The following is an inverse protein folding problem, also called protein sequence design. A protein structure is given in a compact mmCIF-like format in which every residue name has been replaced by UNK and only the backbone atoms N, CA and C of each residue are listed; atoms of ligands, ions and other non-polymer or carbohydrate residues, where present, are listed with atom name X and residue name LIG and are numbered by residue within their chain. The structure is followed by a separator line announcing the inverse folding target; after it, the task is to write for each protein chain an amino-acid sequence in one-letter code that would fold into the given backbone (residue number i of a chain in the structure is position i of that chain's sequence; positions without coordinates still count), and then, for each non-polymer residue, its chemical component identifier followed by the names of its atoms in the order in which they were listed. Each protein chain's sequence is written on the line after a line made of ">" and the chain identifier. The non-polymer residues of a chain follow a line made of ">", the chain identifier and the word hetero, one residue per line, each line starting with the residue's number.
data_IF_237415595764
#
_entry.id   IF_237415595764
#
_cell.length_a   1.000
_cell.length_b   1.000
_cell.length_c   1.000
_cell.angle_alpha   90.00
_cell.angle_beta   90.00
_cell.angle_gamma   90.00
#
_symmetry.space_group_name_H-M   'P 1'
#
loop_
_entity.id
_entity.type
_entity.pdbx_description
1 polymer ?
#
# COMPACT_ATOMS: atom_id res chain seq x y z
N UNK A 1 19.74 19.83 -18.68
CA UNK A 1 18.46 18.98 -18.12
C UNK A 1 18.38 19.34 -16.89
N UNK A 2 17.51 20.01 -16.38
CA UNK A 2 17.19 21.20 -15.49
C UNK A 2 16.64 20.65 -14.39
N UNK A 3 17.02 20.59 -13.23
CA UNK A 3 16.54 20.40 -11.94
C UNK A 3 15.34 20.80 -11.08
N UNK A 4 14.37 20.48 -12.22
CA UNK A 4 12.54 20.80 -11.32
C UNK A 4 12.12 19.46 -11.39
N UNK A 5 12.20 18.42 -10.51
CA UNK A 5 12.04 17.28 -9.66
C UNK A 5 10.72 17.56 -8.88
N UNK A 6 9.93 16.99 -8.69
CA UNK A 6 9.17 16.26 -7.30
C UNK A 6 8.19 17.13 -6.88
N UNK A 7 7.49 17.70 -6.64
CA UNK A 7 6.59 18.26 -5.97
C UNK A 7 5.02 18.68 -6.71
N UNK A 8 4.10 17.84 -6.57
CA UNK A 8 2.73 18.06 -6.70
C UNK A 8 2.02 17.10 -7.69
N UNK A 9 1.36 16.45 -7.13
CA UNK A 9 0.37 15.29 -7.23
C UNK A 9 -0.82 15.42 -6.01
N UNK A 10 -1.48 17.13 -5.95
CA UNK A 10 -2.36 17.53 -5.72
C UNK A 10 -2.77 19.19 -6.17
N UNK A 11 -3.91 18.71 -7.07
CA UNK A 11 -5.16 19.70 -7.83
C UNK A 11 -4.39 21.02 -7.70
N UNK A 12 -4.35 21.92 -9.04
CA UNK A 12 -5.03 22.96 -9.36
C UNK A 12 -5.88 23.05 -10.48
N UNK A 13 -7.26 23.22 -10.49
CA UNK A 13 -7.85 24.08 -11.46
C UNK A 13 -8.66 25.02 -10.64
N UNK A 14 -8.91 25.82 -10.48
CA UNK A 14 -10.00 27.18 -10.28
C UNK A 14 -11.07 27.10 -11.76
N UNK A 15 -12.21 27.29 -10.66
CA UNK A 15 -13.30 27.79 -11.61
C UNK A 15 -12.76 28.66 -12.70
N UNK A 16 -14.12 28.53 -13.81
CA UNK A 16 -14.28 30.24 -14.23
C UNK A 16 -15.46 29.88 -15.07
N UNK A 17 -16.70 30.54 -14.67
CA UNK A 17 -18.23 31.14 -15.11
C UNK A 17 -18.18 31.68 -16.16
N UNK A 18 -19.13 30.64 -17.19
CA UNK A 18 -20.02 31.58 -18.38
C UNK A 18 -21.17 31.23 -18.96
N UNK A 19 -21.86 32.06 -18.93
CA UNK A 19 -23.13 31.87 -18.93
C UNK A 19 -23.56 32.12 -20.27
N UNK A 20 -24.86 31.67 -20.70
CA UNK A 20 -25.37 31.61 -22.18
C UNK A 20 -27.10 31.08 -21.80
N UNK A 21 -28.06 32.03 -22.13
CA UNK A 21 -29.21 31.96 -21.77
C UNK A 21 -30.67 31.15 -22.11
N UNK A 22 -31.49 31.07 -21.14
CA UNK A 22 -32.77 29.88 -21.31
C UNK A 22 -33.29 29.69 -22.40
N UNK A 23 -33.94 28.75 -22.58
CA UNK A 23 -35.07 28.25 -23.19
C UNK A 23 -35.80 27.74 -22.24
N UNK A 24 -36.89 28.39 -22.02
CA UNK A 24 -38.09 27.64 -21.05
C UNK A 24 -38.69 26.49 -21.45
N UNK A 25 -38.72 25.59 -21.05
CA UNK A 25 -39.68 24.41 -20.62
C UNK A 25 -40.11 24.10 -19.15
N UNK A 26 -41.32 23.50 -18.87
CA UNK A 26 -42.45 23.09 -17.76
C UNK A 26 -41.78 23.03 -16.00
N UNK A 27 -41.67 23.65 -14.92
CA UNK A 27 -41.23 23.09 -13.98
C UNK A 27 -42.08 21.76 -14.00
N UNK A 28 -41.64 20.46 -13.54
CA UNK A 28 -42.14 19.52 -12.56
C UNK A 28 -42.51 20.11 -11.34
N UNK A 29 -43.49 20.06 -10.31
CA UNK A 29 -43.42 20.10 -8.98
C UNK A 29 -41.95 19.51 -7.97
N UNK A 30 -41.21 20.35 -8.11
CA UNK A 30 -39.67 19.31 -7.52
C UNK A 30 -39.98 19.15 -6.00
N UNK A 31 -40.27 18.18 -5.62
CA UNK A 31 -40.30 17.76 -4.06
C UNK A 31 -39.07 18.18 -3.67
N UNK A 32 -38.50 18.74 -2.21
CA UNK A 32 -37.40 19.18 -2.19
C UNK A 32 -36.55 17.65 -1.77
N UNK A 33 -36.00 16.93 -3.06
CA UNK A 33 -35.16 15.82 -2.28
C UNK A 33 -33.75 16.88 -2.30
N UNK A 34 -33.16 16.67 -1.04
CA UNK A 34 -32.25 17.19 -0.85
C UNK A 34 -30.85 16.43 -1.99
N UNK A 35 -30.08 17.15 -2.34
CA UNK A 35 -29.12 16.23 -3.16
C UNK A 35 -28.16 15.75 -2.44
N UNK A 36 -27.46 14.55 -2.70
CA UNK A 36 -25.78 14.16 -1.95
C UNK A 36 -25.29 14.85 -1.41
N UNK A 37 -25.06 14.52 0.01
CA UNK A 37 -24.23 15.55 0.90
C UNK A 37 -22.75 15.15 0.54
N UNK A 38 -22.19 16.26 0.18
CA UNK A 38 -20.54 16.38 -0.01
C UNK A 38 -19.92 17.31 1.14
N UNK A 39 -20.21 17.62 1.86
CA UNK A 39 -19.30 19.01 3.22
C UNK A 39 -18.71 17.59 3.85
N UNK A 40 -17.48 18.15 4.14
CA UNK A 40 -16.43 17.76 4.40
C UNK A 40 -16.18 18.65 5.68
N UNK A 41 -16.85 19.35 6.11
CA UNK A 41 -17.33 19.78 7.89
C UNK A 41 -18.46 19.42 8.54
N UNK A 42 -18.38 18.65 9.47
CA UNK A 42 -18.86 17.94 10.42
C UNK A 42 -18.94 18.70 11.48
N UNK A 43 -19.58 18.31 12.84
CA UNK A 43 -20.13 18.80 13.96
C UNK A 43 -18.53 18.62 14.98
N UNK A 44 -17.79 17.40 14.26
CA UNK A 44 -16.92 17.19 15.42
C UNK A 44 -15.74 17.83 14.55
N UNK A 45 -15.20 16.66 13.51
CA UNK A 45 -13.91 17.75 12.40
C UNK A 45 -14.38 17.82 11.32
N UNK A 46 -13.78 19.30 11.14
CA UNK A 46 -13.22 19.61 9.68
C UNK A 46 -12.74 19.04 9.14
N UNK A 47 -12.85 18.39 8.03
CA UNK A 47 -11.75 17.51 7.22
C UNK A 47 -11.44 18.44 6.14
N UNK A 48 -11.51 19.77 5.98
CA UNK A 48 -11.36 20.77 4.90
C UNK A 48 -9.42 21.17 6.04
N UNK A 49 -9.51 21.42 7.06
CA UNK A 49 -8.48 21.65 7.78
C UNK A 49 -7.15 20.97 7.99
N UNK A 50 -6.35 21.20 8.21
CA UNK A 50 -4.84 20.26 8.57
C UNK A 50 -5.36 19.87 9.60
N UNK A 51 -5.31 20.32 10.99
CA UNK A 51 -5.89 19.47 12.42
C UNK A 51 -7.25 18.49 11.93
N UNK A 52 -8.33 18.94 11.38
CA UNK A 52 -9.15 18.12 11.57
C UNK A 52 -8.67 17.07 10.18
N UNK A 53 -7.69 16.78 9.40
CA UNK A 53 -7.04 15.92 8.33
C UNK A 53 -6.59 15.09 9.42
N UNK A 54 -5.47 15.62 10.27
CA UNK A 54 -4.57 14.81 11.33
C UNK A 54 -5.67 14.13 12.43
N UNK A 55 -6.61 14.74 12.84
CA UNK A 55 -7.32 14.22 14.25
C UNK A 55 -8.29 12.98 13.40
N UNK A 56 -8.78 12.63 12.08
CA UNK A 56 -9.27 11.58 11.42
C UNK A 56 -7.78 10.61 11.27
N UNK A 57 -6.87 10.96 10.17
CA UNK A 57 -5.75 9.97 10.19
C UNK A 57 -5.40 9.59 11.47
N UNK A 58 -5.49 10.04 12.72
CA UNK A 58 -5.16 9.76 14.05
C UNK A 58 -5.82 8.46 14.45
N UNK A 59 -6.89 8.74 13.86
CA UNK A 59 -8.83 7.44 14.62
C UNK A 59 -8.72 6.24 13.49
N UNK A 60 -8.06 7.06 12.53
CA UNK A 60 -8.24 5.61 11.16
C UNK A 60 -6.42 4.93 11.28
N UNK A 61 -5.75 5.43 12.01
CA UNK A 61 -4.28 4.77 12.19
C UNK A 61 -3.94 4.33 13.12
N UNK A 62 -4.78 4.50 14.22
CA UNK A 62 -4.88 3.83 16.23
C UNK A 62 -5.94 4.15 16.59
N UNK A 63 -5.64 3.93 18.03
CA UNK A 63 -7.17 4.47 19.09
C UNK A 63 -6.35 5.79 19.51
N UNK A 64 -6.95 7.34 20.04
CA UNK A 64 -6.44 8.04 20.40
C UNK A 64 -6.58 8.18 21.85
N UNK A 65 -7.12 7.15 22.49
CA UNK A 65 -6.77 6.65 23.91
C UNK A 65 -5.41 6.37 24.16
N UNK A 66 -4.53 6.47 23.28
CA UNK A 66 -3.24 5.88 23.14
C UNK A 66 -2.79 4.52 23.81
N UNK A 67 -3.91 3.54 24.36
CA UNK A 67 -3.52 2.59 25.26
C UNK A 67 -4.11 1.43 24.38
N UNK A 68 -5.18 1.51 23.35
CA UNK A 68 -5.85 0.80 22.76
C UNK A 68 -5.03 0.11 21.82
N UNK A 69 -5.02 -1.24 21.09
CA UNK A 69 -4.79 -1.45 20.05
C UNK A 69 -5.18 -1.65 18.82
N UNK A 70 -4.78 -1.03 17.68
CA UNK A 70 -5.98 -1.27 16.22
C UNK A 70 -5.08 -2.51 15.48
N UNK A 71 -6.26 -3.38 14.75
CA UNK A 71 -5.84 -4.17 13.85
C UNK A 71 -5.96 -4.41 12.64
N UNK A 72 -5.16 -3.75 12.07
CA UNK A 72 -5.34 -3.91 10.32
C UNK A 72 -5.21 -5.25 9.75
N UNK A 73 -6.04 -5.72 8.58
CA UNK A 73 -6.01 -7.55 8.00
C UNK A 73 -5.88 -6.80 6.61
N UNK A 74 -5.39 -7.54 5.77
CA UNK A 74 -5.25 -7.71 3.87
C UNK A 74 -5.45 -8.65 4.01
N UNK A 75 -6.18 -9.29 2.64
CA UNK A 75 -5.79 -10.67 1.97
C UNK A 75 -6.08 -9.98 -0.15
N UNK A 76 -5.47 -10.99 -0.58
CA UNK A 76 -5.75 -10.38 -1.81
C UNK A 76 -4.29 -11.73 -2.65
N UNK A 77 -4.28 -10.91 -4.10
CA UNK A 77 -3.47 -11.76 -4.84
C UNK A 77 -2.03 -10.88 -5.28
N UNK A 78 -0.76 -11.50 -5.57
CA UNK A 78 0.46 -11.76 -6.18
C UNK A 78 0.61 -11.49 -7.37
N UNK A 79 0.16 -10.68 -8.67
CA UNK A 79 0.52 -10.84 -10.20
C UNK A 79 1.92 -10.60 -10.44
N UNK A 80 2.46 -11.32 -11.46
CA UNK A 80 3.43 -11.12 -12.37
C UNK A 80 2.78 -10.21 -13.39
N UNK A 81 3.29 -9.09 -13.90
CA UNK A 81 3.21 -8.00 -14.72
C UNK A 81 4.63 -8.35 -15.63
N UNK A 82 4.31 -8.62 -16.49
CA UNK A 82 5.55 -9.09 -18.04
C UNK A 82 5.37 -8.31 -19.05
N UNK A 83 6.34 -7.77 -19.75
CA UNK A 83 5.89 -7.66 -21.42
C UNK A 83 5.39 -8.74 -22.25
N UNK A 84 4.74 -8.68 -23.24
CA UNK A 84 4.22 -9.47 -24.08
C UNK A 84 3.91 -10.47 -23.49
N UNK A 85 3.10 -10.65 -22.36
CA UNK A 85 2.54 -11.86 -21.67
C UNK A 85 0.63 -11.18 -20.68
N UNK A 86 -0.43 -11.98 -20.80
CA UNK A 86 -1.22 -11.88 -19.66
C UNK A 86 -0.55 -11.96 -18.34
N UNK A 87 -1.05 -10.90 -17.63
CA UNK A 87 -1.09 -11.03 -16.34
C UNK A 87 -0.93 -12.60 -15.87
N UNK A 88 -0.26 -12.97 -14.58
CA UNK A 88 -0.11 -14.19 -14.47
C UNK A 88 -0.34 -14.55 -12.75
N UNK A 89 -1.45 -14.46 -11.70
CA UNK A 89 -1.78 -14.72 -10.70
C UNK A 89 -0.95 -16.14 -10.23
N UNK A 90 0.15 -15.52 -9.19
CA UNK A 90 1.79 -15.80 -8.43
C UNK A 90 1.45 -17.08 -7.31
N UNK A 91 0.57 -15.73 -6.79
CA UNK A 91 0.53 -16.39 -4.97
C UNK A 91 -1.13 -15.49 -4.44
N UNK A 92 -1.67 -16.41 -3.42
CA UNK A 92 -2.30 -15.53 -2.61
C UNK A 92 -1.35 -14.45 -1.61
N UNK A 93 -1.66 -13.87 -1.32
CA UNK A 93 -1.42 -12.69 0.06
C UNK A 93 -2.37 -12.66 1.25
N UNK A 94 -2.10 -12.86 2.33
CA UNK A 94 -2.85 -12.59 3.56
C UNK A 94 -1.75 -11.70 5.10
N UNK A 95 -2.45 -11.30 5.61
CA UNK A 95 -1.50 -10.49 6.66
C UNK A 95 -2.44 -9.65 7.44
N UNK A 96 -1.85 -9.26 8.50
CA UNK A 96 -2.22 -7.93 9.47
C UNK A 96 -1.08 -7.55 10.03
N UNK A 97 -1.50 -6.33 10.98
CA UNK A 97 -0.54 -5.68 11.63
C UNK A 97 -1.20 -5.17 12.90
N UNK A 98 -0.27 -4.78 14.11
CA UNK A 98 -0.86 -3.99 15.28
C UNK A 98 -0.14 -2.95 15.24
N UNK A 99 -1.34 -1.61 15.42
CA UNK A 99 -0.90 -0.69 15.78
C UNK A 99 -1.38 0.16 17.02
N UNK A 100 -0.35 0.84 17.78
CA UNK A 100 -0.64 1.88 19.01
C UNK A 100 -0.39 3.19 18.44
N UNK A 101 -1.44 3.84 19.03
CA UNK A 101 -0.21 6.05 18.61
C UNK A 101 0.23 5.58 20.40
N UNK A 102 0.66 6.64 20.20
CA UNK A 102 2.22 7.16 21.44
C UNK A 102 1.84 8.56 21.49
N UNK A 103 2.00 9.55 22.45
CA UNK A 103 2.10 10.71 22.52
C UNK A 103 3.37 11.21 21.81
N UNK A 104 3.14 12.26 21.06
CA UNK A 104 4.78 13.09 20.07
C UNK A 104 4.73 14.09 20.54
N UNK A 105 5.72 14.43 21.79
CA UNK A 105 5.99 15.41 22.44
C UNK A 105 7.21 16.32 21.55
N UNK A 106 7.18 16.21 20.44
CA UNK A 106 8.09 17.09 19.78
C UNK A 106 6.90 18.43 19.18
N UNK A 107 7.79 19.67 18.64
CA UNK A 107 7.50 20.77 18.31
C UNK A 107 5.84 20.92 17.77
N UNK A 108 5.91 19.89 16.56
CA UNK A 108 4.44 19.46 15.76
C UNK A 108 3.53 19.44 16.27
N UNK A 109 3.53 18.21 17.89
CA UNK A 109 2.86 17.72 18.95
C UNK A 109 1.99 16.29 17.72
N UNK A 110 0.75 15.99 18.66
CA UNK A 110 0.23 15.24 17.72
C UNK A 110 0.70 13.47 17.92
N UNK A 111 0.91 12.33 17.37
CA UNK A 111 0.65 11.05 17.49
C UNK A 111 1.73 10.44 17.14
N UNK A 112 2.30 9.66 17.79
CA UNK A 112 3.57 8.64 16.78
C UNK A 112 2.90 7.37 16.70
N UNK A 113 2.55 6.96 15.58
CA UNK A 113 2.31 5.73 15.31
C UNK A 113 3.40 4.51 15.47
N UNK A 114 2.37 3.27 16.12
CA UNK A 114 4.02 2.43 16.34
C UNK A 114 3.14 1.16 15.48
N UNK A 115 4.03 0.22 14.94
CA UNK A 115 2.78 -0.63 14.52
C UNK A 115 4.30 -2.20 14.05
N UNK A 116 3.55 -2.99 14.20
CA UNK A 116 3.97 -4.49 13.60
C UNK A 116 3.35 -5.30 12.61
N UNK A 117 3.89 -5.60 11.26
CA UNK A 117 3.13 -5.75 10.06
C UNK A 117 3.77 -7.12 10.03
N UNK A 118 2.88 -8.39 9.92
CA UNK A 118 3.58 -9.59 9.15
C UNK A 118 2.60 -9.70 7.95
N UNK A 119 2.93 -10.19 6.87
CA UNK A 119 2.36 -10.96 5.39
C UNK A 119 2.59 -11.81 5.04
N UNK A 120 2.14 -13.00 4.97
CA UNK A 120 2.35 -14.21 3.94
C UNK A 120 1.78 -14.08 2.71
N UNK A 121 2.75 -15.34 2.41
CA UNK A 121 1.99 -15.59 0.78
C UNK A 121 1.43 -16.74 1.20
N UNK A 122 0.27 -17.06 -0.10
CA UNK A 122 -0.83 -18.19 0.19
C UNK A 122 -1.00 -19.07 -1.02
N UNK A 123 -1.34 -20.40 -1.33
CA UNK A 123 -1.17 -21.38 -1.98
C UNK A 123 -3.12 -20.37 -2.68
N UNK A 124 -2.75 -20.34 -4.17
CA UNK A 124 -4.26 -19.55 -4.78
C UNK A 124 -5.24 -20.49 -4.63
N UNK A 125 -5.11 -22.02 -4.73
CA UNK A 125 -6.59 -22.60 -4.57
C UNK A 125 -6.67 -23.37 -3.40
N UNK A 126 -5.87 -23.58 -2.44
CA UNK A 126 -6.57 -23.67 -0.95
C UNK A 126 -6.50 -22.57 0.00
N UNK A 127 -5.65 -21.25 -0.69
CA UNK A 127 -5.65 -20.20 0.69
C UNK A 127 -4.41 -20.72 1.83
N UNK A 128 -3.92 -21.92 1.97
CA UNK A 128 -2.84 -22.51 2.72
C UNK A 128 -1.78 -21.34 2.70
N UNK A 129 -1.13 -21.22 3.45
CA UNK A 129 0.16 -19.94 3.68
C UNK A 129 1.29 -21.23 3.25
N UNK A 130 2.07 -20.53 2.24
CA UNK A 130 3.47 -20.99 2.07
C UNK A 130 4.50 -21.25 2.35
N UNK A 131 5.55 -22.29 2.56
CA UNK A 131 6.90 -21.96 3.07
C UNK A 131 7.81 -22.11 1.65
N UNK A 132 7.09 -22.91 0.44
CA UNK A 132 7.59 -23.11 -0.18
C UNK A 132 6.81 -22.48 -1.78
N UNK A 133 7.22 -22.09 -2.84
CA UNK A 133 6.69 -22.21 -4.13
C UNK A 133 7.55 -22.18 -4.95
N UNK A 134 6.81 -22.80 -6.15
CA UNK A 134 8.02 -23.83 -7.31
C UNK A 134 7.51 -22.55 -8.20
N UNK A 135 8.80 -21.10 -8.70
CA UNK A 135 8.77 -20.89 -9.55
C UNK A 135 8.28 -20.90 -11.08
N UNK A 136 7.22 -20.73 -11.68
CA UNK A 136 6.33 -20.75 -12.84
C UNK A 136 7.26 -20.53 -14.48
N UNK A 137 8.21 -19.43 -14.42
CA UNK A 137 8.60 -19.32 -15.40
C UNK A 137 11.34 -20.14 -15.41
N UNK A 138 10.94 -20.57 -13.92
CA UNK A 138 12.01 -21.49 -13.98
C UNK A 138 11.89 -22.89 -13.99
N UNK A 139 10.87 -23.39 -13.59
CA UNK A 139 10.15 -24.68 -12.53
C UNK A 139 11.45 -24.88 -11.23
N UNK A 140 11.55 -23.94 -10.83
CA UNK A 140 12.40 -24.18 -9.45
C UNK A 140 11.84 -24.16 -8.32
N UNK A 141 11.88 -24.79 -7.00
CA UNK A 141 10.68 -24.95 -5.92
C UNK A 141 12.19 -23.41 -5.44
N UNK A 142 11.48 -22.56 -4.79
CA UNK A 142 12.06 -21.75 -3.60
C UNK A 142 11.43 -21.58 -2.38
N UNK A 143 12.27 -21.11 -1.19
CA UNK A 143 11.73 -21.09 -0.26
C UNK A 143 11.10 -19.78 -0.18
N UNK A 144 9.97 -19.40 0.36
CA UNK A 144 9.27 -18.07 0.32
C UNK A 144 9.66 -17.75 1.92
N UNK A 145 9.74 -15.95 1.83
CA UNK A 145 10.27 -15.22 2.95
C UNK A 145 8.94 -14.47 3.33
N UNK A 146 8.11 -14.56 3.94
CA UNK A 146 7.24 -13.93 4.61
C UNK A 146 7.59 -12.00 4.98
N UNK A 147 7.02 -10.98 4.52
CA UNK A 147 7.45 -10.21 5.16
C UNK A 147 7.05 -9.64 7.08
N UNK A 148 7.86 -9.33 7.44
CA UNK A 148 8.23 -9.13 8.89
C UNK A 148 8.36 -8.01 9.22
N UNK A 149 8.15 -6.82 8.99
CA UNK A 149 7.79 -5.08 9.22
C UNK A 149 7.40 -5.40 11.42
N UNK A 150 8.50 -4.76 11.44
CA UNK A 150 9.38 -4.42 13.15
C UNK A 150 10.31 -3.43 13.27
N UNK A 151 10.16 -2.44 13.40
CA UNK A 151 8.72 -1.53 13.51
C UNK A 151 8.42 -0.79 11.77
N UNK A 152 7.34 -0.50 11.72
CA UNK A 152 6.79 0.41 10.83
C UNK A 152 6.01 1.86 11.09
N UNK A 153 7.06 2.65 11.86
CA UNK A 153 6.60 3.75 12.43
C UNK A 153 6.42 4.85 11.71
N UNK A 154 5.78 6.11 11.63
CA UNK A 154 5.60 7.14 11.40
C UNK A 154 4.78 8.34 12.06
N UNK A 155 4.98 9.69 12.02
CA UNK A 155 4.55 10.28 12.95
C UNK A 155 3.04 10.95 11.87
N UNK A 156 1.98 11.81 12.95
CA UNK A 156 1.14 11.69 12.53
C UNK A 156 0.71 13.76 13.18
N UNK A 157 1.31 14.37 12.13
CA UNK A 157 1.12 15.74 13.01
C UNK A 157 0.18 16.49 11.94
N UNK A 158 0.08 18.26 12.39
CA UNK A 158 -0.42 19.00 11.49
C UNK A 158 0.29 19.02 9.95
N UNK A 159 1.17 18.00 9.96
CA UNK A 159 1.99 17.96 8.63
C UNK A 159 2.14 16.52 8.48
N UNK A 160 2.37 16.64 6.97
CA UNK A 160 3.18 15.43 6.21
C UNK A 160 4.49 14.80 6.92
N UNK A 161 4.09 13.54 7.29
CA UNK A 161 5.32 12.98 8.01
C UNK A 161 6.85 13.11 6.49
N UNK A 162 7.84 13.07 7.01
CA UNK A 162 9.13 13.05 5.98
C UNK A 162 9.00 11.29 5.41
N UNK A 163 9.64 11.34 4.15
CA UNK A 163 9.75 10.12 3.82
C UNK A 163 10.30 9.33 4.11
N UNK A 164 10.19 7.93 4.17
CA UNK A 164 11.02 7.43 5.17
C UNK A 164 12.22 6.77 4.39
N UNK A 165 13.15 6.61 5.98
CA UNK A 165 14.63 6.65 5.91
C UNK A 165 15.41 5.61 4.78
N UNK A 166 14.52 4.21 5.47
CA UNK A 166 15.07 3.09 5.33
C UNK A 166 16.50 2.49 5.48
N UNK A 167 16.63 2.89 6.50
CA UNK A 167 18.12 2.31 7.17
C UNK A 167 19.35 3.72 6.79
N UNK A 168 18.78 5.07 5.97
CA UNK A 168 19.27 6.07 5.82
C UNK A 168 19.77 5.93 3.80
N UNK A 169 18.96 5.26 3.41
CA UNK A 169 18.71 4.84 1.99
C UNK A 169 18.07 6.02 1.30
N UNK A 170 17.09 6.64 1.98
CA UNK A 170 16.41 8.13 1.20
C UNK A 170 16.62 9.04 1.78
N UNK A 171 17.49 9.95 1.48
CA UNK A 171 18.31 11.42 2.03
C UNK A 171 17.08 12.34 2.01
N UNK A 172 15.79 11.98 1.28
CA UNK A 172 15.01 13.49 0.38
C UNK A 172 14.55 13.92 1.88
N UNK A 173 14.49 14.78 2.18
CA UNK A 173 13.87 16.15 3.38
C UNK A 173 13.48 17.48 2.37
N UNK A 174 11.94 16.78 2.17
CA UNK A 174 11.42 17.78 1.42
C UNK A 174 10.51 18.84 2.55
N UNK A 175 10.35 19.99 2.36
CA UNK A 175 9.56 20.83 3.47
C UNK A 175 8.13 20.67 3.63
N UNK A 176 8.09 20.83 5.06
CA UNK A 176 7.19 20.98 5.84
C UNK A 176 5.85 21.11 5.28
N UNK A 177 4.83 20.22 4.45
CA UNK A 177 3.60 20.80 4.21
C UNK A 177 2.66 20.21 5.13
N UNK A 178 1.26 21.34 5.01
CA UNK A 178 0.24 20.86 5.92
C UNK A 178 -0.27 19.66 5.44
N UNK A 179 -0.75 18.57 6.36
CA UNK A 179 -1.76 17.71 6.08
C UNK A 179 -3.03 17.94 5.37
N UNK A 180 -3.21 17.28 3.85
CA UNK A 180 -4.70 17.52 3.32
C UNK A 180 -4.95 16.08 2.77
N UNK A 181 -5.76 15.70 3.12
CA UNK A 181 -6.64 14.36 2.55
C UNK A 181 -7.18 14.39 1.78
N UNK A 182 -7.08 14.04 0.88
CA UNK A 182 -8.31 13.59 -0.26
C UNK A 182 -9.39 13.01 0.08
N UNK A 183 -10.17 13.75 1.02
CA UNK A 183 -10.89 12.95 1.30
C UNK A 183 -12.43 13.40 0.48
N UNK A 184 -13.46 12.39 -0.45
CA UNK A 184 -14.56 12.61 -1.08
C UNK A 184 -15.59 11.99 0.05
N UNK A 185 -16.85 12.82 -0.04
CA UNK A 185 -17.97 12.38 0.85
C UNK A 185 -19.33 12.22 0.04
N UNK A 186 -20.03 11.03 -0.20
CA UNK A 186 -20.93 10.84 -0.74
C UNK A 186 -22.30 10.27 0.67
N UNK A 187 -22.76 11.08 1.40
CA UNK A 187 -23.93 10.98 1.91
C UNK A 187 -23.23 10.07 3.56
N UNK A 188 -23.75 9.22 3.49
CA UNK A 188 -22.92 8.69 5.00
C UNK A 188 -21.25 7.48 4.54
N UNK A 189 -20.96 7.69 3.24
CA UNK A 189 -19.93 6.99 2.78
C UNK A 189 -18.73 8.39 2.72
N UNK A 190 -17.61 8.42 3.53
CA UNK A 190 -16.51 9.05 3.06
C UNK A 190 -15.40 8.08 2.64
N UNK A 191 -15.28 8.39 1.28
CA UNK A 191 -13.66 7.59 0.69
C UNK A 191 -12.24 8.75 1.35
N UNK A 192 -11.61 7.93 0.76
CA UNK A 192 -10.24 8.39 0.89
C UNK A 192 -9.07 7.63 0.34
N UNK A 193 -8.43 8.90 -0.57
CA UNK A 193 -7.91 8.29 -1.65
C UNK A 193 -6.07 8.76 -1.45
N UNK A 194 -5.11 8.08 -1.17
CA UNK A 194 -3.82 7.88 -0.47
C UNK A 194 -3.09 6.98 -1.20
N UNK A 195 -1.95 7.19 -2.01
CA UNK A 195 -1.34 6.76 -2.48
C UNK A 195 0.53 7.25 -2.36
N UNK A 196 1.28 6.61 -2.55
CA UNK A 196 3.02 6.83 -2.14
C UNK A 196 3.30 6.24 -3.54
N UNK A 197 4.59 7.34 -3.94
CA UNK A 197 5.48 6.59 -5.43
C UNK A 197 6.64 7.03 -4.57
N UNK A 198 7.30 6.05 -4.95
CA UNK A 198 8.92 5.52 -3.38
C UNK A 198 9.72 5.17 -4.97
N UNK A 199 11.34 6.14 -5.10
CA UNK A 199 12.21 6.20 -6.01
C UNK A 199 13.20 5.79 -4.73
N UNK A 200 14.00 4.78 -4.61
CA UNK A 200 15.28 4.95 -3.66
C UNK A 200 16.19 3.91 -4.32
N UNK A 201 17.49 4.19 -3.92
CA UNK A 201 18.70 3.21 -3.99
C UNK A 201 17.91 1.59 -2.82
N UNK A 202 18.39 0.39 -3.60
CA UNK A 202 18.26 -0.95 -3.48
C UNK A 202 19.10 -1.23 -2.31
N UNK A 203 18.67 -1.51 -1.29
CA UNK A 203 19.70 -2.69 -0.09
C UNK A 203 19.92 -3.81 -1.07
N UNK A 204 19.37 -4.40 -2.09
CA UNK A 204 19.57 -5.63 -2.60
C UNK A 204 20.05 -5.41 -4.44
N UNK A 205 21.49 -4.70 -4.38
CA UNK A 205 22.22 -4.28 -4.89
C UNK A 205 22.59 -5.31 -6.36
N UNK A 206 22.02 -5.43 -7.59
CA UNK A 206 22.80 -6.57 -8.61
C UNK A 206 23.78 -7.03 -8.67
N UNK A 207 24.90 -6.05 -8.61
CA UNK A 207 26.06 -6.47 -8.30
C UNK A 207 26.68 -8.25 -6.93
N UNK A 208 25.82 -7.61 -5.99
CA UNK A 208 25.91 -8.40 -5.19
C UNK A 208 24.53 -9.56 -4.75
N UNK A 209 23.31 -9.10 -5.39
CA UNK A 209 22.05 -9.84 -5.36
C UNK A 209 21.52 -9.95 -6.48
N UNK A 210 22.02 -11.21 -7.71
CA UNK A 210 22.03 -10.86 -8.87
C UNK A 210 20.78 -11.68 -9.49
N UNK A 211 20.66 -12.92 -8.60
CA UNK A 211 19.31 -13.20 -8.60
C UNK A 211 17.67 -12.94 -7.98
N UNK A 212 17.93 -12.29 -7.07
CA UNK A 212 16.98 -11.52 -6.19
C UNK A 212 16.91 -10.04 -7.56
N UNK A 213 17.51 -9.31 -7.99
CA UNK A 213 17.23 -7.93 -8.08
C UNK A 213 17.35 -7.53 -9.28
N UNK A 214 16.73 -7.25 -10.18
CA UNK A 214 17.24 -6.36 -11.45
C UNK A 214 17.70 -5.40 -11.60
N UNK A 215 17.37 -4.16 -10.92
CA UNK A 215 17.76 -2.81 -10.67
C UNK A 215 18.92 -2.52 -9.35
N UNK A 216 19.39 -1.57 -9.21
CA UNK A 216 20.06 -1.09 -8.30
C UNK A 216 18.98 -0.11 -7.25
N UNK A 217 18.04 0.68 -8.08
CA UNK A 217 16.91 0.98 -7.23
C UNK A 217 15.53 0.35 -7.43
N UNK A 218 14.84 0.85 -6.24
CA UNK A 218 13.68 0.67 -6.04
C UNK A 218 12.39 1.47 -6.74
N UNK A 219 11.23 1.20 -7.65
CA UNK A 219 10.54 1.78 -7.65
C UNK A 219 9.16 0.88 -7.30
N UNK A 220 8.50 1.83 -6.43
CA UNK A 220 7.39 1.24 -5.64
C UNK A 220 6.15 2.21 -5.76
N UNK A 221 4.97 1.46 -5.82
CA UNK A 221 3.45 2.41 -5.88
C UNK A 221 3.10 1.64 -5.09
N UNK A 222 2.61 2.62 -3.76
CA UNK A 222 1.22 1.68 -3.07
C UNK A 222 0.11 2.43 -3.43
N UNK A 223 -0.81 1.92 -3.15
CA UNK A 223 -2.47 2.92 -3.76
C UNK A 223 -3.14 2.53 -2.97
N UNK A 224 -4.23 3.18 -2.14
CA UNK A 224 -5.08 2.96 -0.85
C UNK A 224 -6.31 3.15 -1.21
N UNK A 225 -7.78 2.75 -1.54
CA UNK A 225 -8.76 3.04 -1.09
C UNK A 225 -9.68 3.10 -0.49
N UNK A 226 -9.69 3.67 0.34
CA UNK A 226 -10.53 3.78 1.95
C UNK A 226 -11.79 4.30 1.99
N UNK A 227 -12.76 3.09 2.70
CA UNK A 227 -14.15 3.23 2.69
C UNK A 227 -14.66 3.53 3.79
N UNK A 228 -14.96 4.94 4.43
CA UNK A 228 -14.97 5.02 6.00
C UNK A 228 -16.75 5.89 6.45
N UNK A 229 -17.40 4.88 7.38
CA UNK A 229 -18.48 5.72 8.16
C UNK A 229 -17.93 7.29 8.07
N UNK A 230 -19.03 7.68 7.70
CA UNK A 230 -18.99 9.17 8.29
C UNK A 230 -19.51 9.63 9.39
N UNK A 231 -20.63 9.23 9.89
CA UNK A 231 -20.97 9.26 11.27
C UNK A 231 -20.10 8.72 12.32
N UNK A 232 -19.22 8.11 11.87
CA UNK A 232 -18.50 7.08 13.00
C UNK A 232 -17.15 8.15 13.12
N UNK A 233 -16.97 8.71 11.67
CA UNK A 233 -15.76 9.72 12.04
C UNK A 233 -16.10 10.95 12.64
N UNK A 234 -17.45 11.57 12.42
CA UNK A 234 -18.52 12.54 13.57
C UNK A 234 -18.47 12.25 14.66
N UNK A 235 -18.19 11.27 15.07
CA UNK A 235 -18.78 10.58 16.37
C UNK A 235 -17.31 11.04 17.77
N UNK A 236 -17.28 12.20 18.16
CA UNK A 236 -16.64 12.87 19.49
C UNK A 236 -16.30 11.21 20.04
N UNK A 237 -17.26 10.31 20.60
CA UNK A 237 -16.83 9.21 21.76
C UNK A 237 -16.02 8.59 21.38
N UNK A 238 -15.82 8.23 19.63
CA UNK A 238 -14.89 7.33 19.35
C UNK A 238 -13.42 7.83 19.23
N UNK A 239 -12.37 6.69 19.95
CA UNK A 239 -11.22 6.95 19.89
C UNK A 239 -10.39 6.33 18.84
N UNK A 240 -11.16 5.35 18.11
CA UNK A 240 -11.00 4.98 16.38
C UNK A 240 -12.03 5.03 15.93
N UNK A 241 -11.36 5.09 14.83
CA UNK A 241 -12.73 5.10 13.45
C UNK A 241 -12.25 3.78 12.30
N UNK A 242 -13.24 2.68 12.38
CA UNK A 242 -12.98 1.24 11.56
C UNK A 242 -13.40 2.48 10.10
N UNK A 243 -12.55 0.99 9.13
CA UNK A 243 -13.11 0.95 7.70
C UNK A 243 -12.73 0.06 7.07
N UNK A 244 -12.94 -0.54 5.60
CA UNK A 244 -12.74 -1.15 4.65
C UNK A 244 -12.51 -0.81 3.36
N UNK A 245 -11.59 -1.17 2.58
CA UNK A 245 -11.11 -0.78 1.66
C UNK A 245 -10.24 -1.72 0.52
N UNK A 246 -9.51 -1.09 -0.31
CA UNK A 246 -8.96 -1.58 -1.11
C UNK A 246 -6.84 -1.50 -1.16
N UNK A 247 -6.44 -2.40 -1.15
CA UNK A 247 -4.61 -1.76 -1.60
C UNK A 247 -4.40 -2.42 -2.57
N UNK A 248 -3.69 -1.42 -3.26
CA UNK A 248 -2.91 -2.15 -4.74
C UNK A 248 -1.50 -1.54 -4.37
N UNK A 249 -0.66 -2.48 -4.95
CA UNK A 249 1.35 -2.45 -4.73
C UNK A 249 1.46 -2.74 -6.24
N UNK A 250 2.55 -1.68 -6.85
CA UNK A 250 3.60 -2.29 -8.23
C UNK A 250 4.58 -2.45 -7.44
N UNK A 251 5.59 -3.14 -7.01
CA UNK A 251 6.71 -3.02 -6.61
C UNK A 251 7.66 -4.37 -7.88
N UNK A 252 9.15 -3.80 -7.78
CA UNK A 252 10.01 -4.99 -8.32
C UNK A 252 9.91 -6.52 -7.78
N UNK A 253 10.33 -7.47 -8.73
CA UNK A 253 9.87 -9.11 -7.98
C UNK A 253 10.64 -8.97 -7.01
N UNK A 254 9.73 -9.97 -6.05
CA UNK A 254 10.10 -10.11 -4.57
C UNK A 254 11.59 -11.25 -4.90
N UNK A 255 12.41 -10.58 -3.56
CA UNK A 255 13.70 -10.74 -3.96
C UNK A 255 14.01 -12.89 -3.86
N UNK A 256 12.79 -13.14 -2.88
CA UNK A 256 12.88 -15.02 -2.95
C UNK A 256 12.03 -15.58 -4.40
N UNK A 257 11.54 -14.77 -4.80
CA UNK A 257 11.20 -15.45 -6.33
C UNK A 257 12.45 -15.33 -7.60
N UNK A 258 13.51 -15.10 -6.90
CA UNK A 258 14.44 -15.45 -7.95
C UNK A 258 14.38 -14.85 -9.49
N UNK A 259 13.93 -13.68 -9.75
CA UNK A 259 13.49 -13.23 -10.87
C UNK A 259 14.77 -12.56 -11.52
N UNK A 260 15.55 -11.66 -10.73
CA UNK A 260 16.89 -11.06 -11.20
C UNK A 260 16.35 -10.06 -12.34
N UNK A 261 17.31 -10.17 -12.96
CA UNK A 261 17.26 -9.16 -14.57
C UNK A 261 16.31 -9.63 -15.34
N UNK A 262 14.94 -10.41 -15.06
CA UNK A 262 13.60 -10.75 -15.67
C UNK A 262 13.17 -9.38 -16.04
N UNK A 263 12.82 -9.19 -17.22
CA UNK A 263 11.66 -8.12 -17.30
C UNK A 263 10.27 -8.01 -16.66
N UNK A 264 10.12 -6.84 -15.52
CA UNK A 264 8.52 -7.27 -15.08
C UNK A 264 9.02 -6.76 -13.68
N UNK A 265 7.77 -6.99 -13.01
CA UNK A 265 7.68 -6.56 -11.82
C UNK A 265 6.39 -6.99 -10.79
N UNK A 266 6.20 -7.37 -9.61
CA UNK A 266 4.76 -7.91 -8.87
C UNK A 266 3.91 -6.55 -8.77
N UNK A 267 2.45 -6.91 -9.39
CA UNK A 267 1.35 -6.21 -8.57
C UNK A 267 0.20 -6.81 -7.74
N UNK A 268 0.58 -6.29 -6.53
CA UNK A 268 -0.53 -6.77 -5.94
C UNK A 268 -1.66 -5.96 -5.88
N UNK A 269 -3.26 -7.05 -5.84
CA UNK A 269 -4.72 -6.83 -5.38
C UNK A 269 -5.27 -7.19 -4.58
N UNK A 270 -5.02 -6.49 -3.14
CA UNK A 270 -5.82 -6.85 -1.91
C UNK A 270 -7.05 -5.73 -1.43
N UNK A 271 -7.94 -6.89 -0.97
CA UNK A 271 -8.77 -5.99 0.49
C UNK A 271 -7.95 -5.83 1.44
N UNK A 272 -8.54 -4.51 2.10
CA UNK A 272 -7.97 -4.52 3.41
C UNK A 272 -9.28 -3.70 4.46
N UNK A 273 -8.38 -3.29 5.66
CA UNK A 273 -9.85 -3.29 6.56
C UNK A 273 -8.28 -2.66 7.95
N UNK A 274 -9.43 -2.07 8.58
CA UNK A 274 -8.52 -1.53 10.34
C UNK A 274 -9.36 -1.56 11.27
N UNK A 275 -10.02 -2.40 12.34
CA UNK A 275 -10.53 -2.38 13.43
C UNK A 275 -10.00 -2.47 14.89
N UNK A 276 -10.78 -2.51 15.40
CA UNK A 276 -10.32 -2.57 17.17
C UNK A 276 -10.50 -4.18 17.76
N UNK A 277 -10.56 -5.11 16.94
CA UNK A 277 -10.61 -6.55 17.63
C UNK A 277 -9.98 -6.94 16.48
N UNK A 278 -8.96 -8.16 17.23
CA UNK A 278 -8.17 -9.08 16.50
C UNK A 278 -9.04 -9.82 15.73
N UNK A 279 -10.33 -10.42 15.77
CA UNK A 279 -10.98 -11.91 15.30
C UNK A 279 -11.59 -11.44 14.08
N UNK A 280 -11.11 -10.27 13.74
CA UNK A 280 -11.72 -9.84 12.74
C UNK A 280 -10.08 -10.67 11.28
N UNK A 281 -9.71 -11.09 12.02
CA UNK A 281 -8.33 -11.85 11.38
C UNK A 281 -8.38 -13.22 11.02
N UNK A 282 -8.26 -13.40 9.70
CA UNK A 282 -8.25 -14.78 9.82
C UNK A 282 -7.70 -16.16 10.84
N UNK A 283 -8.18 -16.68 11.52
CA UNK A 283 -7.78 -17.51 12.68
C UNK A 283 -6.75 -18.69 12.02
N UNK A 284 -6.76 -18.95 10.85
CA UNK A 284 -5.24 -19.03 10.27
C UNK A 284 -3.96 -18.83 10.57
N UNK A 285 -4.16 -17.12 10.35
CA UNK A 285 -3.09 -16.22 9.69
C UNK A 285 -2.73 -16.37 11.31
N UNK A 286 -3.58 -16.22 12.64
CA UNK A 286 -3.41 -15.66 14.03
C UNK A 286 -2.53 -16.81 14.47
N UNK A 287 -2.86 -18.23 14.05
CA UNK A 287 -2.19 -19.68 14.28
C UNK A 287 -1.05 -20.04 13.99
N UNK A 288 -0.70 -19.64 12.40
CA UNK A 288 0.65 -19.36 11.92
C UNK A 288 1.69 -18.39 12.55
N UNK A 289 0.82 -17.15 12.97
CA UNK A 289 1.89 -16.17 13.35
C UNK A 289 2.10 -16.19 15.06
N UNK A 290 1.48 -16.99 15.81
CA UNK A 290 1.16 -17.40 17.03
C UNK A 290 2.72 -18.19 17.34
N UNK A 291 2.87 -18.71 16.22
CA UNK A 291 3.56 -20.15 16.52
C UNK A 291 4.69 -19.92 15.54
N UNK A 292 4.74 -19.09 14.84
CA UNK A 292 6.26 -18.63 14.35
C UNK A 292 6.92 -17.04 14.10
N UNK A 293 5.84 -16.62 14.51
CA UNK A 293 5.96 -15.04 14.93
C UNK A 293 5.37 -14.35 15.57
N UNK A 294 5.48 -14.78 17.02
CA UNK A 294 4.50 -14.69 17.99
C UNK A 294 4.63 -12.87 18.71
N UNK A 295 5.93 -12.38 18.44
CA UNK A 295 6.43 -10.72 18.31
C UNK A 295 4.96 -10.02 18.05
N UNK A 296 4.77 -11.16 16.43
CA UNK A 296 3.48 -10.03 15.86
C UNK A 296 2.38 -9.93 16.46
N UNK A 297 1.91 -10.76 17.49
CA UNK A 297 0.90 -10.36 18.14
C UNK A 297 0.12 -9.51 18.86
N UNK A 298 1.46 -8.93 18.76
CA UNK A 298 1.23 -7.50 19.67
C UNK A 298 1.86 -6.45 19.06
N UNK A 299 1.27 -4.86 19.56
CA UNK A 299 2.15 -3.58 18.78
C UNK A 299 3.40 -3.17 19.37
N UNK A 300 4.17 -2.22 19.02
CA UNK A 300 4.93 -2.09 19.68
C UNK A 300 4.84 -1.08 21.06
N UNK A 301 5.31 -0.99 21.99
CA UNK A 301 5.19 -0.30 23.25
C UNK A 301 6.06 1.11 23.28
N UNK A 302 7.02 0.79 22.64
CA UNK A 302 7.43 1.93 22.70
C UNK A 302 7.82 2.87 20.93
N UNK A 303 8.72 3.48 20.63
CA UNK A 303 8.97 3.95 19.50
C UNK A 303 10.72 3.32 18.98
N UNK A 304 11.30 3.54 17.86
CA UNK A 304 12.05 2.96 17.24
C UNK A 304 12.26 3.90 15.95
N UNK A 305 13.75 4.21 16.40
CA UNK A 305 14.14 5.01 14.82
C UNK A 305 14.72 3.92 13.67
N UNK A 306 14.56 2.69 13.81
CA UNK A 306 15.06 1.63 13.27
C UNK A 306 13.86 1.49 12.33
N UNK A 307 13.83 1.55 11.01
CA UNK A 307 12.51 1.67 10.32
C UNK A 307 12.58 1.02 8.76
N UNK A 308 12.63 -0.48 9.03
CA UNK A 308 13.68 -1.10 6.99
C UNK A 308 12.27 -1.66 6.85
N UNK A 309 11.73 -1.44 5.36
CA UNK A 309 11.01 -2.23 4.86
C UNK A 309 11.25 -3.83 4.74
N UNK A 310 10.50 -4.31 4.06
CA UNK A 310 10.81 -5.97 3.67
C UNK A 310 12.22 -6.20 3.36
N UNK A 311 12.61 -5.07 1.67
CA UNK A 311 13.22 -5.37 1.16
C UNK A 311 14.99 -5.06 1.81
N UNK A 312 15.11 -3.85 2.84
CA UNK A 312 16.27 -3.96 3.43
C UNK A 312 15.86 -5.17 4.61
N UNK A 313 14.96 -5.88 5.76
CA UNK A 313 14.76 -6.62 6.03
C UNK A 313 15.29 -8.10 5.48
N UNK A 314 15.15 -8.62 3.91
CA UNK A 314 15.70 -9.71 3.33
C UNK A 314 17.17 -9.01 3.03
N UNK A 315 17.53 -8.47 2.92
CA UNK A 315 19.27 -8.32 2.68
C UNK A 315 19.89 -8.12 3.93
N UNK A 316 19.33 -8.10 5.12
CA UNK A 316 19.79 -8.36 6.41
C UNK A 316 19.81 -10.15 6.83
N UNK A 317 18.61 -10.56 6.69
CA UNK A 317 18.47 -11.61 7.11
C UNK A 317 18.54 -12.91 6.10
N UNK A 318 18.67 -12.57 5.08
CA UNK A 318 19.35 -13.93 3.79
C UNK A 318 20.06 -13.74 3.41
N UNK A 319 20.75 -14.58 2.41
CA UNK A 319 22.25 -14.81 1.66
C UNK A 319 21.43 -15.15 0.32
N UNK A 320 22.53 -14.13 -0.69
CA UNK A 320 22.30 -14.03 -1.99
C UNK A 320 22.77 -15.93 -2.55
N UNK A 321 21.26 -15.97 -3.34
CA UNK A 321 21.66 -17.34 -3.97
C UNK A 321 22.64 -17.61 -5.06
N UNK A 322 23.02 -18.64 -4.72
CA UNK A 322 24.07 -19.10 -5.97
C UNK A 322 24.10 -18.93 -7.38
N UNK A 323 24.90 -18.38 -8.39
CA UNK A 323 25.19 -18.21 -9.52
C UNK A 323 25.17 -19.33 -10.03
N UNK A 324 24.87 -20.19 -10.72
CA UNK A 324 25.23 -21.05 -11.42
C UNK A 324 26.61 -20.62 -12.76
N UNK A 325 27.27 -21.75 -13.09
CA UNK A 325 28.31 -21.01 -14.34
C UNK A 325 28.23 -20.04 -15.37
N UNK A 326 26.55 -20.11 -15.89
CA UNK A 326 26.22 -19.57 -16.94
C UNK A 326 25.47 -18.28 -16.45
N UNK A 327 26.25 -17.98 -15.34
CA UNK A 327 25.23 -16.26 -14.58
C UNK A 327 24.27 -17.00 -14.07
N UNK A 328 23.41 -15.57 -13.76
CA UNK A 328 22.12 -15.56 -13.15
C UNK A 328 20.69 -16.32 -14.33
N UNK A 329 20.06 -16.73 -13.81
CA UNK A 329 19.01 -17.49 -14.71
C UNK A 329 17.82 -16.16 -15.16
N UNK A 330 17.92 -15.49 -16.27
CA UNK A 330 16.68 -14.97 -16.87
C UNK A 330 15.43 -15.87 -17.29
N UNK A 331 14.13 -15.14 -17.19
CA UNK A 331 13.10 -15.62 -17.76
C UNK A 331 13.05 -15.81 -18.90
N UNK A 332 12.94 -16.14 -20.11
CA UNK A 332 12.78 -16.66 -21.35
C UNK A 332 11.49 -15.15 -21.81
N UNK A 333 11.48 -14.48 -22.67
CA UNK A 333 10.89 -13.07 -23.32
C UNK A 333 9.30 -13.96 -23.82
N UNK A 334 8.27 -13.74 -23.32
CA UNK A 334 7.17 -14.17 -23.88
C UNK A 334 7.28 -13.78 -25.24
N UNK A 335 6.35 -15.09 -26.25
CA UNK A 335 5.87 -14.62 -27.46
C UNK A 335 4.54 -14.24 -27.63
N UNK A 336 4.78 -13.22 -28.65
CA UNK A 336 3.45 -12.75 -29.04
C UNK A 336 2.51 -13.37 -29.75
N UNK A 337 1.06 -13.66 -29.40
CA UNK A 337 -0.06 -14.47 -30.19
C UNK A 337 0.24 -14.79 -31.52
N UNK A 338 0.09 -16.34 -31.76
CA UNK A 338 -0.01 -16.17 -33.08
C UNK A 338 -0.58 -15.67 -33.99
N UNK A 339 -1.86 -15.23 -33.72
CA UNK A 339 -2.92 -14.44 -34.27
C UNK A 339 -2.13 -12.83 -34.86
N UNK A 340 -1.73 -12.08 -33.51
CA UNK A 340 -0.77 -11.17 -33.64
C UNK A 340 0.50 -10.94 -34.76
N UNK A 341 1.04 -11.80 -34.93
CA UNK A 341 1.98 -12.52 -35.27
C UNK A 341 2.08 -12.14 -36.90
N UNK A 342 1.38 -13.27 -37.11
CA UNK A 342 0.56 -13.20 -38.53
C UNK A 342 0.00 -11.71 -38.46
N UNK A 343 -0.74 -11.39 -38.09
CA UNK A 343 -1.13 -9.90 -38.53
C UNK A 343 0.27 -9.10 -38.85
N UNK A 344 0.86 -9.25 -38.00
CA UNK A 344 2.38 -8.38 -38.39
C UNK A 344 2.91 -8.82 -39.61
N UNK A 345 2.61 -10.08 -39.99
CA UNK A 345 3.77 -11.12 -40.97
C UNK A 345 2.41 -10.56 -42.40
N UNK A 346 1.77 -9.69 -42.26
CA UNK A 346 0.80 -9.27 -43.55
C UNK A 346 -0.44 -10.29 -44.02
N UNK A 347 -0.40 -11.35 -43.13
CA UNK A 347 -1.25 -12.39 -43.22
C UNK A 347 -2.80 -11.54 -42.67
N UNK A 348 -3.80 -11.79 -43.08
CA UNK A 348 -5.21 -11.60 -42.36
C UNK A 348 -5.49 -12.31 -41.27
N UNK A 349 -6.27 -11.79 -40.36
CA UNK A 349 -6.83 -12.42 -39.16
C UNK A 349 -7.00 -13.46 -39.34
N UNK A 350 -7.24 -14.54 -39.12
CA UNK A 350 -8.20 -16.26 -39.46
C UNK A 350 -9.27 -15.78 -38.46
N UNK A 351 -10.43 -15.56 -38.49
CA UNK A 351 -11.65 -15.47 -37.77
C UNK A 351 -12.13 -16.43 -36.89
#
# INVERSE_FOLDING_TARGET
>A
MDRRDFLSSAAMLAAASGVIPSAAGAKPAAGKGGGVQTSLKGPHLDLTTSRGCRDAWARLAGNTDMKSTKYGWYHGVVQAVRPGEALRDLVGFTGFSCARLLPNEGEDGGYKKVLREVGYYTDLKSGEIIEEWTNPYFNEVVKVVPIANDPFNHTITDFYPPPPAYGGLNKDKPPKVPVKLDFRRRDNRLHWFSNIHLFYPSALQPAKWPRESGSPFNQVTETFLYQIDWRDMQDPKKTSVEYDGTWARTTPWLPWMLMGQTPGHCAYQCFMGAHDNIEVIDRRVLDYTEKHFPKFMHAPEAWSDVSLSSLENYARTQKPAPVGPEGPPRAKDPELPAWFRAMQAGGAPKT
#
